data_IF_627662281301
#
_entry.id   IF_627662281301
#
_cell.length_a   1.000
_cell.length_b   1.000
_cell.length_c   1.000
_cell.angle_alpha   90.00
_cell.angle_beta   90.00
_cell.angle_gamma   90.00
#
_symmetry.space_group_name_H-M   'P 1'
#
loop_
_entity.id
_entity.type
_entity.pdbx_description
1 polymer ?
#
# COMPACT_ATOMS: atom_id res chain seq x y z
N UNK A 1 -10.59 2.74 19.28
CA UNK A 1 -11.63 3.85 18.92
C UNK A 1 -11.83 3.11 18.09
N UNK A 2 -13.30 2.54 17.73
CA UNK A 2 -14.47 2.22 16.86
C UNK A 2 -14.55 2.80 15.35
N UNK A 3 -13.92 1.96 14.49
CA UNK A 3 -14.30 2.38 13.13
C UNK A 3 -15.43 3.34 13.07
N UNK A 4 -15.28 4.66 12.37
CA UNK A 4 -17.04 5.29 12.15
C UNK A 4 -17.21 4.24 11.00
N UNK A 5 -18.47 5.32 10.61
CA UNK A 5 -18.90 5.02 9.52
C UNK A 5 -18.58 5.63 8.40
N UNK A 6 -17.93 6.57 8.43
CA UNK A 6 -17.09 7.53 7.55
C UNK A 6 -15.86 7.38 7.53
N UNK A 7 -15.12 6.42 8.60
CA UNK A 7 -14.03 5.77 8.38
C UNK A 7 -13.94 4.43 7.37
N UNK A 8 -15.02 3.75 7.72
CA UNK A 8 -15.16 2.77 6.76
C UNK A 8 -15.57 3.01 4.98
N UNK A 9 -15.98 4.22 4.90
CA UNK A 9 -15.74 5.15 3.23
C UNK A 9 -14.54 5.00 2.96
N UNK A 10 -13.61 5.26 3.85
CA UNK A 10 -12.62 5.58 3.39
C UNK A 10 -11.44 4.68 3.49
N UNK A 11 -11.59 3.05 4.44
CA UNK A 11 -10.84 2.24 4.22
C UNK A 11 -11.49 1.28 3.05
N UNK A 12 -10.58 0.25 2.05
CA UNK A 12 -10.39 -0.45 1.14
C UNK A 12 -10.74 -1.72 1.84
N UNK A 13 -10.92 -1.90 2.93
CA UNK A 13 -10.74 -3.35 4.26
C UNK A 13 -11.37 -3.16 5.00
N UNK A 14 -12.07 -3.84 5.91
CA UNK A 14 -12.97 -3.46 7.29
C UNK A 14 -13.76 -4.69 7.64
N UNK A 15 -13.78 -4.99 8.80
CA UNK A 15 -15.18 -5.99 9.11
C UNK A 15 -16.18 -4.98 8.90
N UNK A 16 -17.44 -6.19 8.31
CA UNK A 16 -18.69 -6.26 8.27
C UNK A 16 -19.24 -5.31 9.16
N UNK A 17 -20.70 -4.68 8.97
CA UNK A 17 -21.35 -4.48 10.57
C UNK A 17 -21.66 -5.35 11.66
N UNK A 18 -21.88 -6.60 11.39
CA UNK A 18 -22.26 -7.72 12.26
C UNK A 18 -20.66 -8.16 12.81
N UNK A 19 -19.53 -8.25 12.29
CA UNK A 19 -18.31 -8.27 12.47
C UNK A 19 -17.85 -9.65 12.41
N UNK A 20 -19.38 -10.10 11.14
CA UNK A 20 -18.45 -11.82 10.48
C UNK A 20 -18.11 -11.83 9.49
N UNK A 21 -17.37 -10.92 8.79
CA UNK A 21 -17.14 -11.04 7.14
C UNK A 21 -15.95 -9.90 7.33
N UNK A 22 -15.37 -10.32 6.51
CA UNK A 22 -14.08 -9.39 6.03
C UNK A 22 -14.82 -8.59 4.73
N UNK A 23 -15.07 -6.98 4.38
CA UNK A 23 -15.47 -6.43 3.87
C UNK A 23 -14.43 -5.59 2.98
N UNK A 24 -14.04 -5.80 2.24
CA UNK A 24 -12.91 -4.98 1.00
C UNK A 24 -14.36 -4.71 -0.54
N UNK A 25 -13.55 -3.43 -0.81
CA UNK A 25 -13.97 -2.87 -1.79
C UNK A 25 -13.14 -3.57 -3.32
N UNK A 26 -13.23 -4.05 -4.29
CA UNK A 26 -12.96 -4.83 -5.41
C UNK A 26 -12.45 -4.29 -5.89
N UNK A 27 -10.94 -3.80 -6.10
CA UNK A 27 -10.09 -2.91 -6.67
C UNK A 27 -10.08 -3.14 -8.47
N UNK A 28 -10.22 -4.39 -8.36
CA UNK A 28 -10.44 -4.70 -9.97
C UNK A 28 -11.27 -4.46 -10.65
N UNK A 29 -12.55 -3.64 -10.02
CA UNK A 29 -13.72 -3.42 -10.73
C UNK A 29 -14.11 -1.33 -10.63
N UNK A 30 -12.89 -1.44 -10.33
CA UNK A 30 -12.29 0.01 -10.42
C UNK A 30 -11.94 0.68 -11.64
N UNK A 31 -11.86 2.23 -11.86
CA UNK A 31 -13.05 3.44 -11.82
C UNK A 31 -14.41 2.63 -11.87
N UNK A 32 -14.93 1.68 -12.72
CA UNK A 32 -15.97 2.01 -13.32
C UNK A 32 -17.45 0.94 -12.53
N UNK A 33 -16.96 0.37 -11.50
CA UNK A 33 -17.84 -0.29 -10.49
C UNK A 33 -17.60 -0.17 -9.06
N UNK A 34 -18.37 0.06 -8.33
CA UNK A 34 -18.10 0.32 -6.93
C UNK A 34 -18.93 -0.86 -6.36
N UNK A 35 -17.95 -2.55 -6.10
CA UNK A 35 -18.40 -3.30 -5.53
C UNK A 35 -17.58 -3.46 -4.22
N UNK A 36 -18.74 -4.12 -3.66
CA UNK A 36 -18.42 -4.34 -2.14
C UNK A 36 -18.44 -5.92 -2.28
N UNK A 37 -17.47 -6.79 -1.39
CA UNK A 37 -17.49 -8.17 -1.11
C UNK A 37 -16.87 -8.47 0.43
N UNK A 38 -18.00 -9.30 0.56
CA UNK A 38 -18.11 -10.00 2.26
C UNK A 38 -17.49 -11.03 2.35
N UNK A 39 -16.35 -11.22 2.82
CA UNK A 39 -15.73 -12.74 2.33
C UNK A 39 -15.24 -13.21 3.79
N UNK A 40 -16.27 -14.80 3.76
CA UNK A 40 -16.10 -15.41 5.11
C UNK A 40 -15.34 -16.77 5.14
N UNK A 41 -14.79 -17.31 4.03
CA UNK A 41 -14.31 -18.75 4.11
C UNK A 41 -12.77 -18.04 3.11
N UNK A 42 -11.69 -18.83 3.69
CA UNK A 42 -10.18 -19.38 2.98
C UNK A 42 -10.31 -19.00 1.64
N UNK A 43 -10.95 -19.75 1.03
CA UNK A 43 -11.20 -19.65 -0.57
C UNK A 43 -11.77 -18.42 -0.86
N UNK A 44 -12.15 -17.71 -0.29
CA UNK A 44 -12.61 -16.20 -1.00
C UNK A 44 -11.59 -15.04 -0.55
N UNK A 45 -10.94 -15.16 0.25
CA UNK A 45 -9.91 -14.41 1.06
C UNK A 45 -9.02 -14.66 0.03
N UNK A 46 -8.35 -16.09 -0.19
CA UNK A 46 -7.35 -16.30 -0.93
C UNK A 46 -7.16 -15.56 -2.59
N UNK A 47 -8.60 -15.66 -3.31
CA UNK A 47 -8.79 -15.33 -4.30
C UNK A 47 -8.77 -14.09 -4.58
N UNK A 48 -9.69 -13.35 -3.67
CA UNK A 48 -9.88 -11.29 -3.78
C UNK A 48 -8.04 -11.20 -3.47
N UNK A 49 -7.16 -11.88 -2.58
CA UNK A 49 -5.89 -11.49 -2.70
C UNK A 49 -4.70 -11.92 -3.75
N UNK A 50 -5.02 -12.77 -4.49
CA UNK A 50 -4.33 -13.54 -5.53
C UNK A 50 -5.05 -12.80 -6.46
N UNK A 51 -6.39 -12.36 -6.99
CA UNK A 51 -6.83 -11.67 -8.38
C UNK A 51 -6.54 -9.90 -8.14
N UNK A 52 -6.01 -9.71 -6.90
CA UNK A 52 -5.73 -8.16 -6.37
C UNK A 52 -6.91 -7.00 -6.28
N UNK A 53 -8.26 -7.99 -5.87
CA UNK A 53 -8.98 -7.62 -5.39
C UNK A 53 -8.89 -6.77 -4.02
N UNK A 54 -7.85 -6.95 -3.38
CA UNK A 54 -7.23 -6.19 -2.27
C UNK A 54 -5.69 -6.29 -2.85
N UNK A 55 -5.82 -4.87 -2.60
CA UNK A 55 -3.75 -5.06 -3.42
C UNK A 55 -3.34 -3.79 -2.71
N UNK A 56 -1.72 -3.70 -2.00
CA UNK A 56 -1.36 -2.39 -1.62
C UNK A 56 -0.60 -3.87 -0.19
N UNK A 57 0.35 -3.21 0.19
CA UNK A 57 1.41 -4.49 1.40
C UNK A 57 -0.03 -3.94 2.29
N UNK A 58 0.18 -2.97 3.15
CA UNK A 58 -0.68 -2.60 4.25
C UNK A 58 -2.14 -3.14 4.21
N UNK A 59 -2.69 -2.88 3.41
CA UNK A 59 -4.13 -2.83 3.33
C UNK A 59 -4.34 -4.58 2.70
N UNK A 60 -3.17 -5.71 2.44
CA UNK A 60 -3.24 -6.77 2.35
C UNK A 60 -3.12 -7.19 3.90
N UNK A 61 -1.87 -6.63 4.50
CA UNK A 61 -1.90 -7.18 5.78
C UNK A 61 -2.99 -6.95 7.01
N UNK A 62 -3.82 -5.88 6.70
CA UNK A 62 -5.14 -5.80 7.21
C UNK A 62 -6.12 -6.47 7.08
N UNK A 63 -6.27 -6.90 5.84
CA UNK A 63 -7.24 -7.92 5.08
C UNK A 63 -7.15 -9.18 5.77
N UNK A 64 -5.34 -9.73 6.12
CA UNK A 64 -4.72 -11.03 6.55
C UNK A 64 -5.27 -10.93 7.97
N UNK A 65 -5.31 -9.81 8.88
CA UNK A 65 -5.89 -9.62 10.09
C UNK A 65 -7.17 -9.92 10.71
N UNK A 66 -8.08 -9.24 10.19
CA UNK A 66 -9.26 -9.75 9.90
C UNK A 66 -9.88 -10.94 9.23
N UNK A 67 -9.43 -11.38 8.47
CA UNK A 67 -9.45 -12.94 8.05
C UNK A 67 -9.07 -13.60 9.08
N UNK A 68 -8.16 -14.04 9.39
CA UNK A 68 -8.14 -14.71 10.54
C UNK A 68 -8.59 -14.70 12.13
N UNK A 69 -9.08 -13.87 12.12
CA UNK A 69 -10.13 -13.18 12.93
C UNK A 69 -11.61 -14.19 12.58
N UNK A 70 -11.88 -13.53 11.15
CA UNK A 70 -13.24 -13.95 10.81
C UNK A 70 -13.39 -15.76 10.92
N UNK A 71 -12.24 -15.91 10.31
CA UNK A 71 -11.98 -17.74 10.34
C UNK A 71 -11.97 -17.97 11.46
N UNK A 72 -11.46 -18.05 12.34
CA UNK A 72 -11.53 -18.23 13.83
C UNK A 72 -12.92 -18.40 14.50
N UNK A 73 -13.79 -17.15 13.91
CA UNK A 73 -15.22 -17.13 14.42
C UNK A 73 -16.03 -18.41 13.76
N UNK A 74 -15.73 -18.57 12.87
CA UNK A 74 -16.62 -19.46 11.71
C UNK A 74 -16.13 -21.06 12.04
N UNK A 75 -15.56 -21.53 13.31
CA UNK A 75 -14.57 -22.90 13.59
C UNK A 75 -15.30 -23.38 14.53
N UNK A 76 -15.96 -24.65 14.43
CA UNK A 76 -16.67 -25.06 15.24
C UNK A 76 -15.57 -26.39 16.55
N UNK A 77 -14.77 -25.82 17.37
CA UNK A 77 -13.92 -26.61 17.48
C UNK A 77 -13.97 -26.65 19.02
N UNK A 78 -13.89 -27.77 19.64
CA UNK A 78 -14.07 -28.24 21.34
C UNK A 78 -13.07 -27.83 21.90
N UNK A 79 -11.83 -27.90 21.39
CA UNK A 79 -10.51 -27.89 22.08
C UNK A 79 -9.30 -27.00 21.41
N UNK A 80 -8.70 -26.66 22.30
CA UNK A 80 -7.51 -25.38 21.71
C UNK A 80 -6.24 -26.45 20.58
N UNK A 81 -6.36 -27.54 20.68
CA UNK A 81 -4.99 -28.28 19.83
C UNK A 81 -5.46 -27.95 18.63
N UNK A 82 -7.24 -29.03 18.59
CA UNK A 82 -7.72 -28.87 16.89
C UNK A 82 -8.24 -27.77 16.27
N UNK A 83 -8.33 -26.19 17.17
CA UNK A 83 -8.27 -25.23 17.22
C UNK A 83 -6.75 -24.52 16.65
N UNK A 84 -6.28 -24.47 17.09
CA UNK A 84 -4.34 -24.11 16.52
C UNK A 84 -4.07 -24.43 15.14
N UNK A 85 -4.37 -25.62 15.72
CA UNK A 85 -3.88 -26.45 14.18
C UNK A 85 -4.84 -25.86 12.50
N UNK A 86 -6.27 -25.70 13.00
CA UNK A 86 -7.05 -25.52 12.21
C UNK A 86 -6.49 -23.89 11.35
N UNK A 87 -6.14 -22.69 12.69
CA UNK A 87 -5.78 -21.41 12.28
C UNK A 87 -4.46 -22.00 11.42
N UNK A 88 -3.68 -22.57 11.91
CA UNK A 88 -2.29 -22.48 11.11
C UNK A 88 -2.36 -22.99 9.56
N UNK A 89 -3.26 -24.21 9.46
CA UNK A 89 -3.61 -24.00 8.10
C UNK A 89 -3.80 -23.93 7.52
N UNK A 90 -5.15 -22.62 7.87
CA UNK A 90 -5.57 -21.34 7.31
C UNK A 90 -4.54 -20.36 7.39
N UNK A 91 -3.63 -19.68 8.30
CA UNK A 91 -2.82 -19.38 7.64
C UNK A 91 -1.92 -19.26 6.89
N UNK A 92 -1.20 -20.73 6.78
CA UNK A 92 -0.44 -21.18 5.59
C UNK A 92 -1.16 -21.25 4.18
N UNK A 93 -2.34 -21.25 4.17
CA UNK A 93 -3.31 -21.20 3.13
C UNK A 93 -3.16 -19.98 2.13
N UNK A 94 -3.45 -18.78 3.25
CA UNK A 94 -3.73 -17.66 2.84
C UNK A 94 -2.06 -16.77 2.24
N UNK A 95 -1.22 -17.16 3.09
CA UNK A 95 0.13 -16.85 2.59
C UNK A 95 0.82 -17.00 1.07
N UNK A 96 -0.10 -18.55 1.10
CA UNK A 96 0.36 -19.36 -0.05
C UNK A 96 -0.34 -18.53 -1.86
N UNK A 97 -1.49 -17.58 -1.23
CA UNK A 97 -1.88 -16.74 -2.31
C UNK A 97 -0.74 -16.26 -2.93
N UNK A 98 -0.04 -15.48 -1.98
CA UNK A 98 0.94 -14.27 -2.54
C UNK A 98 2.73 -14.38 -1.79
N UNK A 99 3.28 -15.74 -1.67
CA UNK A 99 4.32 -15.74 -1.42
C UNK A 99 5.44 -14.90 -0.85
N UNK A 100 5.11 -13.63 -1.57
CA UNK A 100 6.29 -12.74 -1.82
C UNK A 100 5.64 -11.41 -1.24
N UNK A 101 4.26 -11.18 -0.65
CA UNK A 101 4.02 -10.26 0.02
C UNK A 101 4.46 -10.41 1.48
N UNK A 102 5.34 -9.35 2.08
CA UNK A 102 5.73 -9.65 3.45
C UNK A 102 4.76 -9.05 4.33
N UNK A 103 3.82 -8.10 4.01
CA UNK A 103 2.56 -8.12 5.04
C UNK A 103 1.63 -9.10 5.66
N UNK A 104 1.01 -9.63 4.14
CA UNK A 104 0.42 -10.79 4.57
C UNK A 104 0.81 -11.64 5.48
N UNK A 105 2.54 -12.45 5.63
CA UNK A 105 3.26 -13.38 6.14
C UNK A 105 2.89 -12.93 7.99
N UNK A 106 3.05 -11.44 7.30
CA UNK A 106 4.18 -10.71 8.90
C UNK A 106 2.57 -10.51 9.77
N UNK A 107 1.06 -10.48 8.64
CA UNK A 107 -0.32 -10.15 9.56
C UNK A 107 -0.60 -11.52 10.11
N UNK A 108 -0.60 -12.86 9.49
CA UNK A 108 -0.99 -13.91 9.78
C UNK A 108 0.02 -14.52 10.51
N UNK A 109 1.11 -14.42 11.24
CA UNK A 109 1.85 -14.43 11.88
C UNK A 109 1.98 -14.15 13.17
N UNK A 110 1.14 -13.04 13.37
CA UNK A 110 0.77 -12.26 14.21
C UNK A 110 -0.31 -12.83 14.93
N UNK A 111 -1.14 -13.00 13.98
CA UNK A 111 -2.38 -13.53 14.66
C UNK A 111 -2.00 -14.72 15.29
N UNK A 112 -1.25 -15.81 14.49
CA UNK A 112 -1.21 -16.54 14.96
C UNK A 112 -0.13 -17.28 16.46
N UNK A 113 0.53 -15.63 16.57
CA UNK A 113 1.02 -15.56 17.77
C UNK A 113 0.36 -15.53 18.99
N UNK A 114 -1.14 -14.90 18.29
CA UNK A 114 -1.99 -15.01 19.66
C UNK A 114 -2.49 -15.60 19.95
N UNK A 115 -3.13 -16.47 19.01
CA UNK A 115 -3.19 -18.23 19.02
C UNK A 115 -2.44 -18.83 20.08
N UNK A 116 -1.21 -19.10 19.69
CA UNK A 116 0.30 -19.48 20.75
C UNK A 116 0.28 -18.95 21.96
N UNK A 117 -0.04 -18.04 22.07
CA UNK A 117 0.31 -17.26 23.77
C UNK A 117 -1.35 -17.14 24.74
N UNK A 118 -2.12 -17.94 24.13
CA UNK A 118 -3.06 -18.06 24.98
C UNK A 118 -3.55 -19.52 25.02
N UNK A 119 -3.10 -21.00 24.59
CA UNK A 119 -3.01 -22.06 24.88
C UNK A 119 -4.07 -22.51 26.39
N UNK A 120 -3.90 -21.84 27.15
CA UNK A 120 -4.44 -21.61 28.30
C UNK A 120 -5.93 -21.65 28.36
N UNK A 121 -6.70 -20.56 27.54
CA UNK A 121 -7.86 -19.77 27.08
C UNK A 121 -9.07 -20.95 25.94
N UNK A 122 -10.21 -20.81 25.99
CA UNK A 122 -10.81 -21.93 25.05
C UNK A 122 -10.74 -20.97 24.18
N UNK A 123 -11.33 -21.38 22.83
CA UNK A 123 -11.17 -21.23 20.83
C UNK A 123 -12.05 -19.96 21.02
N UNK A 124 -13.09 -19.58 21.93
CA UNK A 124 -13.93 -18.33 21.67
C UNK A 124 -13.10 -17.08 22.94
N UNK A 125 -12.59 -17.48 23.56
CA UNK A 125 -11.88 -16.70 24.49
C UNK A 125 -10.37 -16.00 23.38
N UNK A 126 -9.79 -17.03 23.03
CA UNK A 126 -9.27 -16.65 22.24
C UNK A 126 -9.91 -16.05 20.36
N UNK A 127 -10.82 -16.44 19.89
CA UNK A 127 -11.39 -15.50 18.83
C UNK A 127 -11.54 -13.98 19.43
N UNK A 128 -12.15 -13.75 20.79
CA UNK A 128 -12.17 -12.67 20.96
C UNK A 128 -11.30 -11.47 20.89
N UNK A 129 -9.61 -12.19 21.18
CA UNK A 129 -8.43 -11.63 21.51
C UNK A 129 -7.78 -11.13 20.13
N UNK A 130 -7.84 -12.30 19.29
CA UNK A 130 -7.98 -12.27 17.78
C UNK A 130 -8.68 -11.33 17.29
N UNK A 131 -10.18 -10.98 17.13
CA UNK A 131 -10.57 -9.76 16.77
C UNK A 131 -9.75 -8.43 17.38
N UNK A 132 -9.34 -8.18 18.38
CA UNK A 132 -8.78 -6.99 19.24
C UNK A 132 -7.83 -6.70 18.54
N UNK A 133 -6.34 -7.93 18.26
CA UNK A 133 -5.45 -7.75 17.76
C UNK A 133 -5.94 -7.18 16.63
N UNK A 134 -6.68 -7.78 15.31
CA UNK A 134 -6.86 -7.79 13.79
C UNK A 134 -7.25 -5.54 13.95
N UNK A 135 -8.18 -5.18 15.08
CA UNK A 135 -8.54 -3.56 15.20
C UNK A 135 -7.50 -3.18 15.36
N UNK A 136 -6.31 -3.83 15.63
CA UNK A 136 -5.13 -3.12 16.82
C UNK A 136 -4.53 -2.82 15.15
N UNK A 137 -4.17 -3.87 14.59
CA UNK A 137 -3.29 -3.97 13.12
C UNK A 137 -3.65 -2.92 12.64
N UNK A 138 -4.99 -2.50 12.24
CA UNK A 138 -5.71 -1.71 11.22
C UNK A 138 -5.41 -0.28 12.02
N UNK A 139 -5.48 -0.01 12.93
CA UNK A 139 -5.19 1.50 14.36
C UNK A 139 -4.22 1.69 13.60
N UNK A 140 -3.17 0.77 14.10
CA UNK A 140 -1.67 0.81 14.30
C UNK A 140 -1.24 1.40 12.73
N UNK A 141 -1.61 0.85 11.56
CA UNK A 141 -1.51 1.20 9.77
C UNK A 141 -2.19 2.88 9.83
N UNK A 142 -3.20 2.95 10.36
CA UNK A 142 -4.10 4.38 10.32
C UNK A 142 -3.56 5.43 10.84
N UNK A 143 -2.53 5.10 12.41
CA UNK A 143 -2.12 6.19 13.18
C UNK A 143 -0.47 6.22 12.31
N UNK A 144 0.19 5.25 11.51
CA UNK A 144 1.42 5.26 11.04
C UNK A 144 0.98 6.54 9.53
N UNK A 145 -0.27 5.42 8.79
CA UNK A 145 -0.29 6.84 7.91
C UNK A 145 -0.45 8.33 8.14
N UNK A 146 -1.29 8.23 8.96
CA UNK A 146 -1.57 9.68 9.21
C UNK A 146 -0.04 10.58 9.60
N UNK A 147 0.82 10.12 10.92
CA UNK A 147 1.85 10.28 10.94
C UNK A 147 2.96 10.58 9.63
N UNK A 148 3.21 9.97 8.61
CA UNK A 148 3.62 9.92 7.54
C UNK A 148 3.08 10.94 6.93
N UNK A 149 2.00 11.23 6.29
CA UNK A 149 0.93 12.56 5.69
C UNK A 149 1.09 14.03 6.76
N UNK A 150 1.24 13.88 8.28
CA UNK A 150 1.88 15.27 8.80
C UNK A 150 3.15 15.42 8.46
N UNK A 151 3.99 14.59 8.41
CA UNK A 151 5.46 14.80 7.85
C UNK A 151 5.47 15.13 6.44
N UNK A 152 4.60 14.70 5.49
CA UNK A 152 4.99 15.04 4.05
C UNK A 152 3.92 16.16 4.22
N UNK A 153 2.97 16.65 4.60
CA UNK A 153 2.18 17.91 4.64
C UNK A 153 3.13 19.13 5.08
N UNK A 154 3.92 19.16 5.66
CA UNK A 154 4.98 20.20 6.26
C UNK A 154 6.04 20.69 5.05
N UNK A 155 6.12 19.68 3.98
CA UNK A 155 7.31 20.22 3.25
C UNK A 155 6.14 20.81 1.72
N UNK A 156 5.33 21.02 1.82
CA UNK A 156 3.86 22.13 0.52
C UNK A 156 3.28 22.82 1.54
N UNK A 157 2.66 23.46 0.50
CA UNK A 157 1.77 24.63 1.27
C UNK A 157 0.56 24.63 0.12
N UNK A 158 -0.09 25.64 0.67
CA UNK A 158 -1.58 25.82 -0.15
C UNK A 158 -0.87 26.40 -1.26
N UNK A 159 -1.75 25.72 -2.57
CA UNK A 159 -1.65 25.99 -4.12
C UNK A 159 -0.47 25.46 -4.78
N UNK A 160 0.67 24.44 -4.00
CA UNK A 160 1.13 23.59 -4.50
C UNK A 160 0.65 22.45 -5.46
N UNK A 161 1.52 22.46 -6.80
CA UNK A 161 1.20 21.30 -6.96
C UNK A 161 2.66 20.44 -7.10
N UNK A 162 1.68 18.96 -6.69
CA UNK A 162 2.37 17.74 -6.18
C UNK A 162 1.91 16.57 -7.22
N UNK A 163 3.06 16.14 -7.72
CA UNK A 163 3.28 14.92 -8.76
C UNK A 163 3.34 13.51 -8.23
N UNK A 164 2.40 12.76 -8.61
CA UNK A 164 2.56 11.07 -7.44
C UNK A 164 2.30 10.05 -9.03
N UNK A 165 2.87 9.35 -8.35
CA UNK A 165 2.86 7.91 -8.96
C UNK A 165 2.64 6.69 -8.73
N UNK A 166 1.88 5.50 -9.36
CA UNK A 166 1.11 4.41 -8.31
C UNK A 166 0.28 4.78 -7.63
N UNK A 167 0.18 3.96 -7.06
CA UNK A 167 -1.41 4.19 -5.94
C UNK A 167 -0.62 3.90 -4.23
N UNK A 168 -0.66 4.92 -3.48
CA UNK A 168 -0.25 4.48 -2.50
C UNK A 168 -0.95 5.13 -1.66
N UNK A 169 -2.62 5.14 -1.33
CA UNK A 169 -3.48 6.02 -0.99
C UNK A 169 -3.72 5.00 -0.18
N UNK A 170 -5.37 5.63 0.52
CA UNK A 170 -6.29 4.45 1.08
C UNK A 170 -6.47 3.09 0.51
N UNK A 171 -6.62 3.21 -0.73
CA UNK A 171 -6.79 2.04 -1.41
C UNK A 171 -5.63 0.74 -1.05
N UNK A 172 -4.40 1.10 -0.95
CA UNK A 172 -3.82 0.64 -0.79
C UNK A 172 -2.95 0.40 0.57
N UNK A 173 -3.73 0.94 1.56
CA UNK A 173 -3.01 1.53 3.27
C UNK A 173 -4.49 0.85 3.72
N UNK A 174 -4.92 1.60 5.20
CA UNK A 174 -5.90 2.12 5.90
C UNK A 174 -6.90 2.81 5.58
N UNK A 175 -6.73 4.29 6.00
CA UNK A 175 -7.31 5.82 5.58
C UNK A 175 -6.63 6.58 5.05
N UNK A 176 -5.82 7.09 4.85
CA UNK A 176 -4.63 8.28 4.12
C UNK A 176 -3.81 7.84 2.94
N UNK A 177 -3.37 6.77 3.55
CA UNK A 177 -2.45 6.54 2.37
C UNK A 177 -0.65 7.04 3.10
N UNK A 178 0.21 6.65 2.04
CA UNK A 178 1.43 6.88 2.69
C UNK A 178 2.08 8.43 1.53
N UNK A 179 2.12 7.69 0.17
CA UNK A 179 2.46 9.25 -0.84
C UNK A 179 1.20 9.71 -1.01
N UNK A 180 -0.27 9.83 -0.66
CA UNK A 180 -1.25 10.45 -0.95
C UNK A 180 -1.66 11.07 0.28
N UNK A 181 -1.41 10.58 1.45
CA UNK A 181 -1.63 11.19 2.82
C UNK A 181 -1.35 12.60 3.14
N UNK A 182 -0.26 13.61 2.71
CA UNK A 182 -0.17 14.51 2.85
C UNK A 182 -1.81 15.32 2.00
N UNK A 183 -2.29 14.51 1.34
CA UNK A 183 -2.93 15.61 -0.24
C UNK A 183 -4.75 14.95 0.78
N UNK A 184 -4.54 14.17 1.68
CA UNK A 184 -5.79 13.67 2.31
C UNK A 184 -6.03 15.10 3.72
N UNK A 185 -5.20 14.90 4.38
CA UNK A 185 -4.52 15.58 5.51
C UNK A 185 -4.62 16.99 5.43
N UNK A 186 -3.74 17.45 4.10
CA UNK A 186 -4.31 18.74 3.19
C UNK A 186 -5.71 19.18 3.32
N UNK A 187 -6.40 18.25 2.77
CA UNK A 187 -8.00 18.59 2.31
C UNK A 187 -8.59 18.52 3.17
N UNK A 188 -8.36 18.11 4.59
CA UNK A 188 -9.16 17.85 6.00
C UNK A 188 -8.71 19.25 6.87
N UNK A 189 -7.61 19.95 6.56
CA UNK A 189 -7.07 20.82 6.85
C UNK A 189 -7.18 22.25 6.54
N UNK A 190 -8.03 22.30 5.18
CA UNK A 190 -7.92 23.17 4.10
C UNK A 190 -6.68 23.69 3.31
N UNK A 191 -5.74 23.16 3.16
CA UNK A 191 -4.60 23.29 2.49
C UNK A 191 -5.04 22.65 0.99
N UNK A 192 -5.17 23.26 -0.24
CA UNK A 192 -5.51 22.68 -1.44
C UNK A 192 -4.40 22.75 -1.96
N UNK A 193 -4.23 21.76 -2.57
CA UNK A 193 -3.27 21.01 -3.31
C UNK A 193 -3.78 20.58 -4.51
N UNK A 194 -2.60 21.15 -5.84
CA UNK A 194 -3.01 20.96 -7.28
C UNK A 194 -2.50 19.01 -7.51
N UNK A 195 -2.83 18.37 -8.02
CA UNK A 195 -2.21 16.73 -7.83
C UNK A 195 -2.36 16.64 -9.18
N UNK A 196 -1.33 16.32 -9.70
CA UNK A 196 -0.78 15.28 -10.98
C UNK A 196 -0.59 13.80 -10.99
N UNK A 197 -1.40 13.18 -11.15
CA UNK A 197 -0.80 11.81 -11.27
C UNK A 197 -0.66 11.27 -12.36
N UNK A 198 0.32 10.69 -13.00
CA UNK A 198 0.57 9.13 -13.18
C UNK A 198 -0.01 8.31 -13.53
N UNK A 199 -0.71 8.19 -15.23
CA UNK A 199 -1.23 6.76 -14.93
C UNK A 199 -1.05 5.48 -14.60
N UNK A 200 0.76 5.38 -14.96
CA UNK A 200 1.16 4.18 -14.17
C UNK A 200 0.83 3.08 -15.01
N UNK A 201 1.60 2.71 -15.98
CA UNK A 201 1.65 1.49 -16.96
C UNK A 201 2.40 0.84 -16.15
N UNK A 202 1.86 -0.79 -16.70
CA UNK A 202 0.98 -1.10 -17.36
C UNK A 202 -0.24 -1.44 -16.85
N UNK A 203 -0.27 -1.34 -15.17
CA UNK A 203 -1.74 -1.70 -14.56
C UNK A 203 -2.47 -0.29 -14.46
N UNK A 204 -2.38 0.46 -14.78
CA UNK A 204 -2.72 1.84 -14.52
C UNK A 204 -3.46 1.63 -13.06
N UNK A 205 -2.35 2.01 -11.95
CA UNK A 205 -3.37 2.15 -10.76
C UNK A 205 -3.21 3.73 -10.42
N UNK A 206 -2.26 4.53 -10.90
CA UNK A 206 -2.59 6.08 -11.10
C UNK A 206 -3.87 6.41 -11.61
N UNK A 207 -4.24 5.84 -12.91
CA UNK A 207 -5.65 6.41 -13.36
C UNK A 207 -6.77 5.92 -12.79
N UNK A 208 -6.65 4.40 -12.23
CA UNK A 208 -8.00 3.58 -12.57
C UNK A 208 -8.15 3.49 -10.22
N UNK A 209 -6.83 3.81 -9.68
CA UNK A 209 -7.33 4.08 -8.36
C UNK A 209 -6.60 5.05 -7.43
N UNK A 210 -5.66 5.64 -7.96
CA UNK A 210 -5.24 7.23 -7.46
C UNK A 210 -5.79 8.55 -7.89
N UNK A 211 -6.32 8.67 -9.15
CA UNK A 211 -7.31 9.52 -9.66
C UNK A 211 -8.60 9.36 -9.27
N UNK A 212 -9.25 8.01 -9.08
CA UNK A 212 -10.76 7.68 -8.16
C UNK A 212 -10.88 8.37 -6.90
N UNK A 213 -9.57 7.96 -6.43
CA UNK A 213 -9.43 8.13 -4.54
C UNK A 213 -9.52 9.78 -4.21
N UNK A 214 -8.81 10.02 -4.76
CA UNK A 214 -8.68 11.90 -4.87
C UNK A 214 -10.13 12.51 -5.00
N UNK A 215 -10.40 11.88 -6.37
CA UNK A 215 -11.43 12.97 -6.90
C UNK A 215 -12.78 12.68 -5.94
N UNK A 216 -13.10 11.59 -5.58
CA UNK A 216 -14.26 10.75 -4.64
C UNK A 216 -13.76 11.90 -4.02
N UNK A 217 -12.89 11.98 -2.92
CA UNK A 217 -12.20 13.00 -1.82
C UNK A 217 -12.43 14.29 -1.68
N UNK A 218 -12.53 15.00 -3.46
CA UNK A 218 -12.66 16.19 -3.57
C UNK A 218 -11.36 17.26 -3.55
N UNK A 219 -10.58 16.24 -4.04
CA UNK A 219 -8.95 16.59 -3.96
C UNK A 219 -9.05 17.23 -5.17
N UNK A 220 -8.27 18.16 -5.76
CA UNK A 220 -7.97 18.55 -7.29
C UNK A 220 -7.24 17.84 -7.36
N UNK A 221 -7.37 16.58 -8.74
CA UNK A 221 -6.30 15.99 -9.02
C UNK A 221 -6.70 16.08 -11.29
N UNK A 222 -5.25 15.96 -11.63
CA UNK A 222 -4.94 15.59 -13.17
C UNK A 222 -4.47 14.57 -13.31
N UNK A 223 -5.17 13.90 -14.25
CA UNK A 223 -4.67 12.35 -14.25
C UNK A 223 -3.71 12.87 -16.01
N UNK A 224 -2.38 12.12 -15.77
CA UNK A 224 -1.90 12.73 -17.03
C UNK A 224 -1.33 10.91 -17.53
N UNK A 225 -0.82 10.65 -18.60
CA UNK A 225 0.23 9.62 -19.26
C UNK A 225 1.51 9.72 -18.52
N UNK A 226 2.05 8.67 -18.69
CA UNK A 226 3.56 8.42 -17.65
C UNK A 226 4.44 9.37 -18.42
N UNK A 227 5.05 9.42 -19.83
CA UNK A 227 5.22 10.27 -20.61
C UNK A 227 5.27 11.59 -20.54
N UNK A 228 4.17 12.25 -19.64
CA UNK A 228 3.84 13.94 -19.41
C UNK A 228 4.67 14.78 -18.31
N UNK A 229 4.95 13.65 -17.53
CA UNK A 229 5.85 13.94 -16.55
C UNK A 229 6.87 15.39 -16.65
N UNK A 230 6.90 15.10 -17.45
CA UNK A 230 8.30 16.12 -18.18
C UNK A 230 7.96 17.40 -18.10
N UNK A 231 6.82 17.65 -19.26
CA UNK A 231 6.12 18.57 -19.99
C UNK A 231 5.38 19.65 -18.68
N UNK A 232 4.90 18.60 -17.46
CA UNK A 232 4.22 19.19 -16.70
C UNK A 232 5.18 20.20 -15.73
N UNK A 233 6.36 19.63 -15.09
CA UNK A 233 7.49 19.78 -14.54
C UNK A 233 8.34 21.18 -15.30
N UNK A 234 8.40 21.11 -16.49
CA UNK A 234 8.68 22.20 -17.58
C UNK A 234 8.25 23.37 -17.43
N UNK A 235 6.49 22.90 -17.22
CA UNK A 235 5.43 24.46 -16.73
C UNK A 235 5.63 24.49 -15.46
N UNK A 236 6.59 24.44 -14.65
CA UNK A 236 6.40 24.73 -13.39
C UNK A 236 5.45 24.76 -12.53
N UNK A 237 4.20 23.21 -12.83
CA UNK A 237 3.18 23.36 -12.33
C UNK A 237 3.42 22.15 -11.03
N UNK A 238 4.81 21.50 -11.07
CA UNK A 238 4.79 20.51 -9.89
C UNK A 238 5.86 21.36 -9.26
N UNK A 239 5.33 21.49 -7.61
CA UNK A 239 6.49 22.01 -6.71
C UNK A 239 6.98 20.78 -5.89
N UNK A 240 6.59 19.18 -5.89
CA UNK A 240 7.08 18.52 -5.38
C UNK A 240 6.92 17.23 -5.89
N UNK A 241 7.50 15.98 -5.69
CA UNK A 241 7.34 14.77 -5.90
C UNK A 241 6.94 13.89 -4.86
N UNK A 242 6.04 13.12 -4.51
CA UNK A 242 5.53 11.98 -3.41
C UNK A 242 5.29 11.15 -4.62
N UNK A 243 6.19 9.63 -3.84
CA UNK A 243 5.74 8.58 -4.13
C UNK A 243 5.93 7.36 -2.92
N UNK A 244 5.03 6.33 -3.31
CA UNK A 244 5.15 5.59 -2.62
C UNK A 244 6.71 4.35 -2.23
N UNK A 245 6.99 3.52 -1.42
CA UNK A 245 7.87 2.65 -1.69
C UNK A 245 7.35 1.37 -1.11
N UNK A 246 8.28 0.13 -1.96
CA UNK A 246 7.50 -0.87 -1.86
C UNK A 246 8.96 -1.43 -0.50
N UNK A 247 9.54 -1.05 -1.05
CA UNK A 247 11.35 -1.51 -0.34
C UNK A 247 12.34 -0.41 -0.27
N UNK A 248 13.10 -0.23 0.90
CA UNK A 248 14.17 0.69 0.98
C UNK A 248 15.50 0.21 1.16
N UNK A 249 16.82 0.39 0.65
CA UNK A 249 17.65 -0.55 0.93
C UNK A 249 18.51 0.58 2.14
N UNK A 250 19.13 0.06 2.68
CA UNK A 250 20.17 0.38 4.04
C UNK A 250 20.77 2.34 3.01
N UNK A 251 21.34 1.87 2.02
CA UNK A 251 21.70 3.24 1.52
C UNK A 251 20.67 4.19 1.13
N UNK A 252 19.51 4.00 1.76
CA UNK A 252 18.39 4.65 0.82
C UNK A 252 18.14 4.22 -0.75
N UNK A 253 18.28 3.80 -1.37
CA UNK A 253 18.21 3.51 -2.63
C UNK A 253 16.85 2.61 -2.29
N UNK A 254 15.58 2.49 -3.29
CA UNK A 254 14.16 2.10 -3.42
C UNK A 254 14.12 1.67 -4.45
N UNK A 255 12.90 0.26 -4.10
CA UNK A 255 12.21 0.02 -4.88
C UNK A 255 10.95 0.45 -4.99
N UNK A 256 10.13 0.73 -6.10
CA UNK A 256 8.74 1.25 -6.18
C UNK A 256 8.40 0.68 -7.76
N UNK A 257 6.95 1.09 -7.87
CA UNK A 257 6.14 0.53 -9.11
C UNK A 257 7.25 1.83 -10.47
N UNK A 258 7.32 0.91 -11.39
CA UNK A 258 8.10 0.36 -12.82
C UNK A 258 7.50 2.47 -13.31
N UNK A 259 8.71 3.04 -13.67
CA UNK A 259 8.38 4.50 -13.69
C UNK A 259 8.88 5.66 -12.57
N UNK A 260 8.87 5.04 -11.84
CA UNK A 260 9.47 5.90 -10.14
C UNK A 260 10.90 6.95 -10.47
N UNK A 261 11.29 5.89 -10.71
CA UNK A 261 13.28 6.44 -11.14
C UNK A 261 13.10 7.08 -12.56
N UNK A 262 12.38 7.04 -13.39
CA UNK A 262 12.16 8.19 -14.70
C UNK A 262 11.64 8.98 -13.97
N UNK A 263 10.82 9.53 -13.19
CA UNK A 263 9.91 10.93 -12.50
C UNK A 263 10.92 11.01 -11.88
N UNK A 264 12.12 10.50 -11.00
CA UNK A 264 13.28 11.04 -9.80
C UNK A 264 13.90 11.76 -11.26
N UNK A 265 14.43 11.31 -11.79
CA UNK A 265 15.57 11.90 -12.59
C UNK A 265 14.95 12.81 -13.24
N UNK A 266 13.71 13.10 -13.48
CA UNK A 266 13.07 14.36 -14.34
C UNK A 266 12.86 14.89 -12.73
N UNK A 267 12.40 14.90 -11.78
CA UNK A 267 12.81 15.52 -10.92
C UNK A 267 13.86 16.51 -10.20
N UNK A 268 14.80 15.90 -10.39
CA UNK A 268 16.19 16.32 -10.17
C UNK A 268 16.76 17.12 -11.67
N UNK A 269 16.57 16.75 -12.70
CA UNK A 269 16.78 17.50 -13.78
C UNK A 269 16.02 18.93 -13.39
N UNK A 270 14.66 19.05 -13.33
CA UNK A 270 13.81 20.52 -12.79
C UNK A 270 13.98 20.77 -12.10
N UNK A 271 15.14 20.48 -11.04
CA UNK A 271 15.49 20.80 -10.08
C UNK A 271 13.99 20.91 -8.75
N UNK A 272 13.30 20.26 -8.73
CA UNK A 272 11.86 19.79 -8.09
C UNK A 272 12.34 18.70 -6.98
N UNK A 273 12.05 19.39 -5.67
CA UNK A 273 11.93 17.95 -4.12
C UNK A 273 11.45 16.84 -4.73
N UNK A 274 12.38 15.26 -4.83
CA UNK A 274 11.38 14.26 -4.64
C UNK A 274 11.49 13.24 -3.64
N UNK A 275 10.63 12.99 -2.97
CA UNK A 275 10.36 12.52 -1.57
C UNK A 275 9.60 10.87 -2.11
N UNK A 276 10.26 9.97 -1.34
CA UNK A 276 9.54 8.60 -1.18
C UNK A 276 8.88 8.25 0.58
N UNK A 277 7.92 7.84 0.61
CA UNK A 277 7.18 8.33 1.95
C UNK A 277 6.35 6.64 1.93
N UNK A 278 6.87 6.54 2.91
CA UNK A 278 6.62 4.49 3.72
C UNK A 278 6.49 4.48 4.86
N UNK A 279 6.29 3.58 5.72
CA UNK A 279 7.14 3.02 6.75
C UNK A 279 7.95 2.48 7.08
N UNK A 280 8.53 2.55 8.62
CA UNK A 280 9.81 2.07 8.70
C UNK A 280 9.74 0.75 8.23
N UNK A 281 8.78 0.00 8.73
CA UNK A 281 8.68 -1.53 8.13
C UNK A 281 9.35 -1.31 7.05
N UNK A 282 9.35 -0.95 5.60
CA UNK A 282 9.79 -1.44 4.31
C UNK A 282 11.03 -0.87 4.14
N UNK A 283 11.82 -0.55 5.16
CA UNK A 283 13.52 -0.20 5.49
C UNK A 283 13.79 -1.57 5.42
N UNK A 284 14.45 -2.12 5.08
CA UNK A 284 15.35 -3.40 5.47
C UNK A 284 16.84 -3.01 5.20
N UNK A 285 17.10 -3.15 6.22
CA UNK A 285 19.41 -2.72 6.91
C UNK A 285 19.59 -3.95 5.97
N UNK A 286 19.11 -4.98 5.87
CA UNK A 286 19.75 -6.32 5.68
C UNK A 286 19.99 -6.23 3.98
N UNK A 287 19.54 -5.24 3.44
CA UNK A 287 19.47 -4.72 1.86
C UNK A 287 20.44 -3.82 1.63
N UNK A 288 21.81 -4.40 1.42
CA UNK A 288 22.78 -2.98 1.78
C UNK A 288 22.41 -1.82 0.71
N UNK A 289 22.14 -2.29 -0.67
CA UNK A 289 22.16 -0.84 -1.96
C UNK A 289 20.86 -1.32 -2.67
N UNK A 290 20.21 -0.77 -3.57
CA UNK A 290 18.99 -1.73 -4.25
C UNK A 290 19.68 -2.26 -5.74
N UNK A 291 20.86 -2.80 -5.68
CA UNK A 291 21.13 -3.41 -6.60
C UNK A 291 20.92 -5.10 -6.03
N UNK A 292 20.48 -5.00 -4.65
CA UNK A 292 19.88 -6.35 -4.31
C UNK A 292 19.20 -6.67 -4.13
N UNK A 293 18.16 -5.84 -4.33
CA UNK A 293 16.99 -5.88 -4.29
C UNK A 293 16.31 -6.81 -5.45
N UNK A 294 15.24 -7.79 -5.41
CA UNK A 294 15.15 -8.28 -6.40
C UNK A 294 13.64 -7.53 -7.42
N UNK A 295 13.57 -8.02 -8.30
CA UNK A 295 12.84 -6.77 -9.16
C UNK A 295 11.48 -8.60 -9.70
N UNK A 296 10.26 -8.40 -9.89
CA UNK A 296 9.60 -9.15 -10.30
C UNK A 296 9.37 -9.08 -11.59
N UNK A 297 9.53 -9.69 -12.31
CA UNK A 297 8.91 -9.51 -13.87
C UNK A 297 7.84 -10.34 -13.66
N UNK A 298 6.93 -9.85 -14.67
CA UNK A 298 5.39 -10.06 -14.68
C UNK A 298 5.06 -10.16 -16.16
N UNK A 299 3.63 -10.84 -16.15
CA UNK A 299 3.23 -11.33 -17.55
C UNK A 299 3.37 -10.38 -18.61
N UNK A 300 3.27 -10.32 -19.87
CA UNK A 300 3.49 -9.57 -21.06
C UNK A 300 2.35 -9.34 -21.35
N UNK A 301 1.33 -9.57 -21.23
CA UNK A 301 -0.10 -9.19 -21.77
C UNK A 301 -0.58 -8.17 -21.00
N UNK A 302 0.28 -7.95 -19.65
CA UNK A 302 -0.49 -6.84 -18.75
C UNK A 302 -0.01 -5.55 -19.66
N UNK A 303 1.07 -5.24 -20.79
CA UNK A 303 1.36 -4.58 -22.10
C UNK A 303 0.20 -4.65 -23.26
N UNK A 304 0.23 -5.83 -23.60
CA UNK A 304 -0.43 -6.05 -25.04
C UNK A 304 -1.36 -6.14 -24.95
N UNK A 305 -2.53 -6.54 -23.78
CA UNK A 305 -4.02 -6.67 -24.09
C UNK A 305 -4.78 -6.23 -23.05
N UNK A 306 -4.44 -6.15 -21.52
CA UNK A 306 -5.04 -5.87 -20.34
C UNK A 306 -6.17 -5.31 -20.67
N UNK A 307 -5.62 -3.94 -21.27
CA UNK A 307 -6.39 -2.59 -21.29
C UNK A 307 -6.75 -2.28 -22.98
N UNK A 308 -7.21 -3.28 -23.77
CA UNK A 308 -7.57 -3.18 -24.85
C UNK A 308 -8.18 -4.08 -25.44
N UNK A 309 -9.26 -3.59 -26.40
CA UNK A 309 -10.31 -4.82 -26.86
C UNK A 309 -9.68 -6.13 -27.73
N UNK A 310 -8.36 -5.13 -28.47
CA UNK A 310 -7.83 -6.02 -29.38
C UNK A 310 -6.10 -5.92 -29.06
N UNK A 311 -5.40 -6.57 -29.17
CA UNK A 311 -3.86 -6.81 -28.89
C UNK A 311 -3.39 -5.51 -29.69
N UNK A 312 -2.14 -4.73 -28.90
CA UNK A 312 -1.30 -3.34 -29.34
C UNK A 312 -0.51 -4.02 -29.81
N UNK A 313 -0.19 -4.86 -29.72
CA UNK A 313 1.25 -5.61 -30.83
C UNK A 313 0.68 -6.88 -31.11
N UNK A 314 1.95 -7.12 -32.08
CA UNK A 314 1.71 -8.56 -32.32
C UNK A 314 1.95 -9.38 -31.35
N UNK A 315 1.87 -10.81 -31.56
CA UNK A 315 1.87 -12.11 -30.53
C UNK A 315 3.53 -12.06 -30.59
N UNK A 316 3.88 -11.93 -31.60
CA UNK A 316 5.44 -12.15 -31.48
C UNK A 316 6.80 -11.06 -31.47
N UNK A 317 5.88 -10.11 -30.54
CA UNK A 317 6.69 -8.92 -29.91
C UNK A 317 7.15 -9.44 -28.70
N UNK A 318 8.31 -9.22 -28.19
CA UNK A 318 8.89 -9.73 -27.37
C UNK A 318 8.46 -8.25 -26.05
N UNK A 319 7.83 -8.92 -24.92
CA UNK A 319 8.14 -7.46 -24.15
C UNK A 319 8.98 -7.73 -22.94
N UNK A 320 9.32 -6.94 -22.29
CA UNK A 320 9.88 -6.70 -21.12
C UNK A 320 9.07 -5.82 -20.02
N UNK A 321 9.09 -6.26 -18.61
CA UNK A 321 7.52 -6.04 -17.68
C UNK A 321 7.94 -6.10 -16.45
N UNK A 322 9.28 -5.11 -15.71
CA UNK A 322 9.55 -5.40 -14.61
C UNK A 322 8.05 -4.70 -13.84
N UNK A 323 7.81 -4.92 -12.54
CA UNK A 323 6.58 -4.48 -11.97
C UNK A 323 7.31 -3.76 -10.89
N UNK A 324 8.36 -3.31 -10.98
CA UNK A 324 9.60 -2.09 -9.77
C UNK A 324 10.60 -1.92 -10.40
N UNK A 325 10.99 -0.55 -10.46
CA UNK A 325 12.08 -0.14 -10.42
C UNK A 325 12.71 0.36 -9.32
N UNK A 326 13.94 0.69 -9.49
CA UNK A 326 15.13 0.93 -8.60
C UNK A 326 15.28 2.52 -8.77
N UNK A 327 15.28 3.40 -7.98
CA UNK A 327 15.78 4.63 -7.52
C UNK A 327 16.64 5.25 -7.02
N UNK A 328 17.83 5.47 -7.49
CA UNK A 328 18.84 5.72 -6.88
C UNK A 328 18.78 6.85 -5.85
N UNK A 329 19.60 6.79 -4.28
CA UNK A 329 19.30 7.28 -3.10
C UNK A 329 19.79 8.91 -3.48
N UNK A 330 20.48 9.24 -4.37
CA UNK A 330 21.32 10.58 -5.02
C UNK A 330 19.97 11.38 -5.99
N UNK A 331 18.92 10.74 -5.75
CA UNK A 331 17.91 11.35 -6.54
C UNK A 331 16.96 11.97 -5.38
N UNK A 332 16.86 11.28 -4.38
CA UNK A 332 16.04 11.79 -3.44
C UNK A 332 16.33 12.71 -2.65
N UNK A 333 15.43 13.51 -2.23
CA UNK A 333 15.81 14.96 -1.20
C UNK A 333 15.34 14.32 0.29
N UNK A 334 14.12 13.73 0.18
CA UNK A 334 14.38 13.15 1.84
C UNK A 334 13.36 11.55 1.70
N UNK A 335 13.11 10.69 2.58
CA UNK A 335 12.43 9.71 2.99
C UNK A 335 12.07 10.15 3.97
N UNK A 336 10.39 9.79 3.96
CA UNK A 336 9.45 10.51 4.95
C UNK A 336 8.61 8.87 5.47
N UNK A 337 9.28 9.28 6.69
CA UNK A 337 8.80 7.66 7.65
C UNK A 337 7.83 7.93 8.59
N UNK A 338 7.26 7.18 9.52
CA UNK A 338 5.95 7.43 10.41
C UNK A 338 6.76 8.19 11.99
N UNK A 339 8.02 7.86 11.65
CA UNK A 339 8.73 8.98 13.05
C UNK A 339 9.49 9.82 12.40
N UNK A 340 9.80 10.26 11.39
CA UNK A 340 9.98 11.82 11.05
C UNK A 340 10.77 11.83 9.48
N UNK A 341 11.35 13.33 8.94
CA UNK A 341 11.73 13.07 7.90
C UNK A 341 13.40 12.59 7.73
N UNK A 342 13.71 11.48 6.70
CA UNK A 342 15.17 11.25 6.44
C UNK A 342 15.90 11.71 5.61
N UNK A 343 16.58 12.76 5.81
CA UNK A 343 17.63 13.72 4.82
C UNK A 343 19.04 12.85 4.64
N UNK A 344 19.69 13.06 3.58
CA UNK A 344 21.02 12.76 3.18
C UNK A 344 21.95 12.74 4.46
N UNK A 345 22.85 11.59 4.48
CA UNK A 345 23.15 10.67 4.46
C UNK A 345 22.49 9.80 5.13
N UNK A 346 22.41 9.05 4.26
CA UNK A 346 21.03 8.12 4.09
C UNK A 346 21.30 6.56 4.78
N UNK A 347 22.57 6.43 4.34
CA UNK A 347 23.19 4.94 5.30
C UNK A 347 23.46 5.28 6.72
N UNK A 348 23.43 6.60 7.40
CA UNK A 348 23.86 7.02 8.88
C UNK A 348 22.11 7.29 9.43
N UNK A 349 21.26 8.02 8.58
CA UNK A 349 20.09 8.49 9.18
C UNK A 349 18.82 7.79 9.21
N UNK A 350 18.91 6.51 8.36
CA UNK A 350 18.27 5.90 8.24
C UNK A 350 18.48 4.58 9.59
N UNK A 351 19.88 4.19 9.91
CA UNK A 351 19.73 3.90 10.83
C UNK A 351 19.70 4.65 12.41
N UNK A 352 19.75 5.65 12.39
CA UNK A 352 19.28 6.38 13.64
C UNK A 352 17.35 6.10 13.44
N UNK A 353 16.83 6.57 12.63
CA UNK A 353 15.54 6.44 13.18
C UNK A 353 14.75 4.98 13.12
N UNK A 354 15.82 3.77 12.70
CA UNK A 354 15.37 2.41 12.88
C UNK A 354 15.75 2.41 14.32
N UNK A 355 16.82 3.10 15.17
CA UNK A 355 17.04 2.75 16.56
C UNK A 355 15.71 3.39 17.55
N UNK A 356 15.00 4.36 17.07
CA UNK A 356 14.33 4.83 17.78
C UNK A 356 12.84 4.13 17.98
N UNK A 357 12.79 4.46 19.25
CA UNK A 357 11.23 3.23 19.59
C UNK A 357 10.25 4.03 19.35
#
# INVERSE_FOLDING_TARGET
MTVTKEDRMACSVHLSEDGRAVEIIDQTKLPNEEVYLNLTTAQEIYDAIKVLAVRGAPAIGICAGYAMYVLALHKECADYDTFAKEMEEDGAYLISSRPTAVNLSWAVNRMLGVVRDNADKSPDEITALLKEEAIAIHTEDIEMCYRIAEYGLSLVKDGDGVLTHCNAGPLATSKYGTATGPMFLGKERGINLKIFSDETRPLLQGARLTSYELQKAGIDVTLICDNMASIVMKNGWIQACFVGCDRIAANGDFANKIGTSGVAILAKHYGIPFYTLGPRSTIDMNCPTGADIKIEERNPDEIKTMWYEKPMALDEVKCYNPAFDVTDHELLTAIITDKGIVYPPFDVNLKKIMEED
#
